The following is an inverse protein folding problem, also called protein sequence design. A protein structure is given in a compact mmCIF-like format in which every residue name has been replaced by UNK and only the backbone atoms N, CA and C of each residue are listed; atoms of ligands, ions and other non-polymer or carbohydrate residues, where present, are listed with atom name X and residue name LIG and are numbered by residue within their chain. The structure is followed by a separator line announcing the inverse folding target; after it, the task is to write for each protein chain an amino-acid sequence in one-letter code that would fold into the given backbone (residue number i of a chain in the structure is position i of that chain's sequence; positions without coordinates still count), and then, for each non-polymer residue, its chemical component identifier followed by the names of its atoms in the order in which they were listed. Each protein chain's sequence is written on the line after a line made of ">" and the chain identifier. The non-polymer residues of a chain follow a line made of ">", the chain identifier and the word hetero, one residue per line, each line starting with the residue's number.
data_IF_273370753690
#
_entry.id   IF_273370753690
#
_cell.length_a   1.000
_cell.length_b   1.000
_cell.length_c   1.000
_cell.angle_alpha   90.00
_cell.angle_beta   90.00
_cell.angle_gamma   90.00
#
_symmetry.space_group_name_H-M   'P 1'
#
loop_
_entity.id
_entity.type
_entity.pdbx_description
1 polymer ?
#
# COMPACT_ATOMS: atom_id res chain seq x y z
N UNK A 1 -48.69 29.81 -10.03
CA UNK A 1 -48.97 27.95 -9.39
C UNK A 1 -47.51 28.20 -8.63
N UNK A 2 -48.18 27.15 -7.41
CA UNK A 2 -47.29 27.02 -6.46
C UNK A 2 -46.03 27.36 -5.56
N UNK A 3 -46.99 27.82 -4.32
CA UNK A 3 -46.69 28.19 -3.41
C UNK A 3 -46.37 27.81 -2.18
N UNK A 4 -44.73 27.31 -1.85
CA UNK A 4 -44.47 26.36 -0.50
C UNK A 4 -44.54 27.61 0.90
N UNK A 5 -45.17 27.08 1.94
CA UNK A 5 -45.66 27.66 2.94
C UNK A 5 -43.81 27.92 3.70
N UNK A 6 -44.43 28.68 4.63
CA UNK A 6 -43.35 28.81 5.79
C UNK A 6 -44.34 28.39 6.94
N UNK A 7 -43.86 27.74 8.23
CA UNK A 7 -44.26 27.92 9.12
C UNK A 7 -43.38 27.34 10.52
N UNK A 8 -42.22 27.77 10.96
CA UNK A 8 -42.20 28.33 12.24
C UNK A 8 -42.86 27.47 13.48
N UNK A 9 -41.71 27.71 14.28
CA UNK A 9 -41.85 26.94 16.12
C UNK A 9 -40.57 27.75 16.34
N UNK A 10 -40.39 29.01 16.70
CA UNK A 10 -40.95 29.80 18.13
C UNK A 10 -39.43 29.16 19.35
N UNK A 11 -38.30 30.70 19.45
CA UNK A 11 -39.12 30.90 20.42
C UNK A 11 -38.52 30.79 21.97
N UNK A 12 -36.88 31.08 22.43
CA UNK A 12 -36.69 32.42 23.46
C UNK A 12 -34.81 32.28 23.72
N UNK A 13 -34.80 33.30 24.25
CA UNK A 13 -33.03 33.60 23.90
C UNK A 13 -32.27 33.43 24.71
N UNK A 14 -30.73 33.57 24.72
CA UNK A 14 -29.70 34.11 25.90
C UNK A 14 -28.47 34.99 24.60
N UNK A 15 -28.72 36.15 24.91
CA UNK A 15 -27.81 36.94 25.49
C UNK A 15 -26.42 36.80 24.95
N UNK A 16 -26.48 37.71 24.32
CA UNK A 16 -24.95 38.73 23.96
C UNK A 16 -23.85 37.75 24.32
N UNK A 17 -22.79 37.62 23.99
CA UNK A 17 -21.80 37.79 23.44
C UNK A 17 -20.75 37.98 22.41
N UNK A 18 -21.15 39.45 21.88
CA UNK A 18 -20.57 39.72 20.68
C UNK A 18 -19.62 40.45 21.55
N UNK A 19 -18.18 39.44 21.96
CA UNK A 19 -16.92 40.18 22.33
C UNK A 19 -15.55 39.73 20.83
N UNK A 20 -15.32 41.18 20.28
CA UNK A 20 -14.27 40.85 19.24
C UNK A 20 -13.76 40.36 18.54
N UNK A 21 -14.21 39.87 17.42
CA UNK A 21 -12.74 39.58 16.33
C UNK A 21 -11.74 40.43 16.60
N UNK A 22 -10.92 40.50 17.50
CA UNK A 22 -9.71 41.06 18.05
C UNK A 22 -8.80 40.43 16.83
N UNK A 23 -8.16 41.13 15.83
CA UNK A 23 -7.11 40.70 14.98
C UNK A 23 -6.30 40.00 15.15
N UNK A 24 -6.11 38.51 14.62
CA UNK A 24 -5.66 37.45 15.16
C UNK A 24 -4.21 37.98 14.09
N UNK A 25 -3.37 38.88 14.92
CA UNK A 25 -1.95 39.25 13.96
C UNK A 25 -1.24 37.79 14.07
N UNK A 26 -0.76 37.29 13.04
CA UNK A 26 0.06 36.22 12.76
C UNK A 26 0.73 35.75 13.80
N UNK A 27 0.43 34.84 14.56
CA UNK A 27 0.13 34.77 15.92
C UNK A 27 1.56 33.78 16.67
N UNK A 28 2.53 33.77 15.82
CA UNK A 28 3.86 33.38 16.32
C UNK A 28 5.05 34.19 15.51
N UNK A 29 6.08 34.56 16.32
CA UNK A 29 7.35 34.80 15.35
C UNK A 29 7.33 34.19 14.00
N UNK A 30 7.92 34.22 13.03
CA UNK A 30 9.14 33.34 12.10
C UNK A 30 9.53 32.82 12.87
N UNK A 31 10.20 31.42 13.12
CA UNK A 31 11.17 31.03 13.95
C UNK A 31 12.46 31.72 13.00
N UNK A 32 13.40 31.63 14.44
CA UNK A 32 14.56 32.15 13.95
C UNK A 32 15.48 31.46 12.87
N UNK A 33 16.20 32.14 11.83
CA UNK A 33 16.97 31.19 10.87
C UNK A 33 17.43 30.14 11.41
N UNK A 34 18.03 30.34 12.44
CA UNK A 34 18.85 28.98 13.20
C UNK A 34 18.16 28.09 13.26
N UNK A 35 16.47 28.14 13.91
CA UNK A 35 15.44 27.20 14.28
C UNK A 35 14.72 26.71 13.64
N UNK A 36 14.75 27.09 11.78
CA UNK A 36 14.22 26.90 11.15
C UNK A 36 15.01 25.64 10.01
N UNK A 37 16.64 26.33 9.85
CA UNK A 37 17.71 25.09 9.46
C UNK A 37 17.85 24.72 10.68
N UNK A 38 17.89 23.41 11.90
CA UNK A 38 17.91 22.92 12.40
C UNK A 38 16.76 22.24 12.12
N UNK A 39 15.67 22.68 12.16
CA UNK A 39 14.21 21.94 11.61
C UNK A 39 14.34 21.02 10.48
N UNK A 40 15.04 21.49 9.64
CA UNK A 40 15.54 21.20 7.95
C UNK A 40 16.43 20.21 8.04
N UNK A 41 17.36 20.24 9.32
CA UNK A 41 18.44 19.34 9.26
C UNK A 41 17.87 17.97 10.21
N UNK A 42 16.88 18.37 10.84
CA UNK A 42 16.45 16.91 12.02
C UNK A 42 15.43 15.94 10.86
N UNK A 43 14.81 16.82 9.84
CA UNK A 43 13.85 16.18 8.99
C UNK A 43 14.60 15.40 7.92
N UNK A 44 15.62 15.96 7.18
CA UNK A 44 16.95 15.02 6.49
C UNK A 44 17.45 13.49 7.34
N UNK A 45 17.55 14.24 8.79
CA UNK A 45 18.30 12.91 9.79
C UNK A 45 16.68 12.25 10.19
N UNK A 46 15.66 12.03 9.72
CA UNK A 46 14.87 10.81 9.86
C UNK A 46 14.80 9.68 9.79
N UNK A 47 14.60 9.07 11.11
CA UNK A 47 14.89 7.72 11.22
C UNK A 47 14.88 6.69 9.89
N UNK A 48 14.54 7.06 8.58
CA UNK A 48 14.68 6.10 7.88
C UNK A 48 16.33 6.27 7.24
N UNK A 49 17.20 7.26 7.46
CA UNK A 49 18.41 7.20 7.11
C UNK A 49 18.99 6.73 8.36
N UNK A 50 19.13 6.14 9.37
CA UNK A 50 19.32 6.06 10.77
C UNK A 50 19.77 4.42 9.87
N UNK A 51 21.28 3.76 10.71
CA UNK A 51 21.24 2.48 10.17
C UNK A 51 20.64 1.15 10.84
N UNK A 52 19.84 1.74 11.59
CA UNK A 52 18.90 0.89 12.09
C UNK A 52 17.61 0.12 10.72
N UNK A 53 17.09 1.99 10.68
CA UNK A 53 15.62 2.13 9.46
C UNK A 53 15.93 1.89 8.49
N UNK A 54 17.77 2.20 7.73
CA UNK A 54 18.21 1.39 6.69
C UNK A 54 17.76 -0.55 6.28
N UNK A 55 18.20 -1.15 8.15
CA UNK A 55 17.91 -2.04 8.14
C UNK A 55 16.58 -2.72 8.11
N UNK A 56 15.43 -2.19 8.94
CA UNK A 56 14.24 -2.42 8.64
C UNK A 56 13.27 -2.14 7.60
N UNK A 57 13.70 -1.04 6.47
CA UNK A 57 13.35 -0.47 4.97
C UNK A 57 14.13 -1.91 4.32
N UNK A 58 15.33 -2.55 4.28
CA UNK A 58 15.90 -3.57 3.90
C UNK A 58 14.96 -5.03 3.80
N UNK A 59 14.93 -5.04 5.17
CA UNK A 59 13.70 -6.10 5.51
C UNK A 59 12.91 -6.47 5.11
N UNK A 60 11.67 -5.25 5.58
CA UNK A 60 10.52 -4.79 4.38
C UNK A 60 10.88 -5.18 3.14
N UNK A 61 11.85 -4.81 2.40
CA UNK A 61 11.67 -5.21 0.82
C UNK A 61 12.07 -6.43 0.58
N UNK A 62 12.83 -6.94 1.18
CA UNK A 62 12.87 -8.53 1.02
C UNK A 62 12.01 -8.89 1.49
N UNK A 63 11.24 -8.78 2.39
CA UNK A 63 9.95 -9.48 2.54
C UNK A 63 8.92 -9.22 0.79
N UNK A 64 8.54 -8.08 0.82
CA UNK A 64 7.91 -7.81 -0.10
C UNK A 64 8.27 -8.51 -1.30
N UNK A 65 9.61 -8.68 -1.79
CA UNK A 65 10.53 -9.68 -2.83
C UNK A 65 9.49 -10.87 -2.82
N UNK A 66 9.96 -11.32 -1.21
CA UNK A 66 9.84 -12.74 -0.97
C UNK A 66 8.23 -13.04 -1.49
N UNK A 67 7.61 -12.06 -1.13
CA UNK A 67 5.46 -12.36 -1.00
C UNK A 67 5.28 -12.54 -2.61
N UNK A 68 5.91 -11.65 -3.47
CA UNK A 68 5.84 -11.43 -4.78
C UNK A 68 6.63 -12.87 -5.69
N UNK A 69 7.39 -13.35 -5.13
CA UNK A 69 7.72 -14.57 -5.29
C UNK A 69 7.05 -15.49 -4.83
N UNK A 70 6.55 -16.08 -4.00
CA UNK A 70 6.02 -16.88 -3.38
C UNK A 70 4.39 -16.62 -4.42
N UNK A 71 3.58 -15.81 -4.64
CA UNK A 71 2.49 -15.37 -5.09
C UNK A 71 2.74 -15.99 -6.70
N UNK A 72 4.08 -15.64 -7.55
CA UNK A 72 4.39 -16.13 -8.45
C UNK A 72 4.70 -17.44 -9.05
N UNK A 73 5.35 -18.09 -7.97
CA UNK A 73 5.46 -19.54 -7.96
C UNK A 73 3.81 -19.91 -7.52
N UNK A 74 3.45 -19.31 -6.71
CA UNK A 74 1.79 -20.37 -6.43
C UNK A 74 0.66 -20.16 -7.62
N UNK A 75 1.73 -19.08 -9.18
CA UNK A 75 0.60 -18.97 -10.04
C UNK A 75 -0.62 -17.89 -9.77
N UNK A 76 -0.73 -17.30 -8.97
CA UNK A 76 -1.65 -16.23 -8.76
C UNK A 76 -1.50 -14.76 -9.93
N UNK A 77 -2.59 -14.82 -10.54
CA UNK A 77 -2.69 -13.89 -11.96
C UNK A 77 -2.07 -12.16 -10.97
N UNK A 78 -2.23 -11.95 -9.93
CA UNK A 78 -1.94 -10.45 -9.56
C UNK A 78 -0.58 -10.59 -9.22
N UNK A 79 0.37 -11.53 -9.19
CA UNK A 79 2.02 -11.61 -9.27
C UNK A 79 2.93 -12.02 -10.33
N UNK A 80 1.86 -12.79 -11.62
CA UNK A 80 2.41 -12.54 -12.68
C UNK A 80 2.69 -11.52 -13.60
N UNK A 81 3.98 -11.50 -14.28
CA UNK A 81 3.77 -10.27 -15.44
C UNK A 81 3.14 -10.47 -16.27
N UNK A 82 2.51 -9.43 -16.73
CA UNK A 82 1.45 -8.68 -17.71
C UNK A 82 1.29 -9.66 -18.82
N UNK A 83 2.56 -10.55 -19.19
CA UNK A 83 2.38 -10.99 -20.48
C UNK A 83 1.85 -12.60 -20.33
N UNK A 84 2.28 -13.05 -19.03
CA UNK A 84 1.53 -14.52 -18.74
C UNK A 84 0.12 -14.62 -17.77
N UNK A 85 -0.41 -13.02 -18.12
CA UNK A 85 -1.82 -12.97 -17.08
C UNK A 85 -2.93 -13.65 -18.19
N UNK A 86 -3.72 -13.80 -17.87
CA UNK A 86 -5.04 -13.93 -18.79
C UNK A 86 -5.44 -15.35 -18.15
N UNK A 87 -6.61 -15.77 -18.70
CA UNK A 87 -7.78 -16.97 -18.76
C UNK A 87 -7.11 -18.26 -19.23
N UNK A 88 -6.71 -18.15 -20.81
CA UNK A 88 -6.19 -18.60 -21.46
C UNK A 88 -4.81 -18.91 -21.57
N UNK A 89 -3.35 -18.00 -21.19
CA UNK A 89 -2.51 -18.71 -21.13
C UNK A 89 -2.45 -19.52 -19.13
N UNK A 90 -3.21 -18.99 -18.16
CA UNK A 90 -3.42 -19.73 -17.24
C UNK A 90 -3.58 -21.03 -17.52
N UNK A 91 -4.79 -21.29 -18.33
CA UNK A 91 -5.68 -22.97 -18.56
C UNK A 91 -4.20 -23.44 -19.78
N UNK A 92 -3.67 -22.72 -20.15
CA UNK A 92 -2.77 -24.10 -21.15
C UNK A 92 -1.62 -24.38 -20.00
N UNK A 93 -1.04 -23.44 -19.40
CA UNK A 93 -0.31 -23.82 -18.39
C UNK A 93 -0.49 -24.65 -17.08
N UNK A 94 -1.85 -25.06 -16.62
CA UNK A 94 -2.76 -25.47 -15.71
C UNK A 94 -2.79 -26.91 -16.51
N UNK A 95 -2.96 -27.10 -18.03
CA UNK A 95 -3.42 -28.55 -18.65
C UNK A 95 -2.04 -28.86 -19.20
N UNK A 96 -0.84 -27.82 -19.08
CA UNK A 96 0.58 -28.37 -19.79
C UNK A 96 1.29 -29.05 -18.69
N UNK A 97 0.96 -28.28 -17.16
CA UNK A 97 2.21 -28.85 -16.17
C UNK A 97 1.33 -30.28 -15.13
N UNK A 98 0.13 -30.15 -15.38
CA UNK A 98 -1.00 -30.90 -14.94
C UNK A 98 -0.80 -32.75 -15.60
N UNK A 99 0.18 -32.34 -16.85
CA UNK A 99 0.22 -34.14 -17.32
C UNK A 99 1.35 -34.50 -17.44
N UNK A 100 1.08 -35.63 -16.69
CA UNK A 100 2.48 -36.98 -16.89
C UNK A 100 2.24 -37.49 -17.64
N UNK A 101 3.51 -37.33 -18.75
CA UNK A 101 4.26 -38.32 -19.40
C UNK A 101 4.01 -40.04 -19.22
N UNK A 102 3.83 -40.59 -20.01
CA UNK A 102 4.13 -41.81 -19.88
C UNK A 102 5.77 -42.60 -20.09
N UNK A 103 6.03 -41.36 -20.47
CA UNK A 103 8.30 -41.07 -20.84
C UNK A 103 8.58 -40.33 -19.69
N UNK A 104 7.86 -39.77 -18.93
CA UNK A 104 8.74 -39.30 -17.09
C UNK A 104 8.53 -41.11 -16.39
N UNK A 105 7.58 -41.98 -16.68
CA UNK A 105 7.85 -43.68 -15.89
C UNK A 105 8.14 -44.05 -16.48
N UNK A 106 8.86 -44.00 -17.69
CA UNK A 106 10.05 -44.89 -18.31
C UNK A 106 11.38 -45.00 -17.74
N UNK A 107 11.68 -43.77 -17.08
CA UNK A 107 12.92 -43.77 -16.30
C UNK A 107 12.81 -44.68 -15.35
N UNK A 108 11.87 -44.70 -14.26
CA UNK A 108 11.73 -45.41 -13.20
C UNK A 108 11.40 -46.91 -13.54
N UNK A 109 10.94 -47.07 -14.50
CA UNK A 109 10.50 -48.63 -15.29
C UNK A 109 12.47 -49.22 -15.76
N UNK A 110 12.78 -47.94 -16.59
CA UNK A 110 13.88 -48.63 -16.65
C UNK A 110 14.85 -48.99 -15.88
N UNK A 111 15.18 -48.45 -14.42
CA UNK A 111 15.82 -48.81 -12.87
C UNK A 111 15.26 -49.84 -12.52
N UNK A 112 13.53 -50.22 -12.69
CA UNK A 112 13.36 -51.61 -12.14
C UNK A 112 13.68 -53.37 -13.11
N UNK A 113 13.18 -52.37 -14.28
CA UNK A 113 14.28 -53.40 -15.54
C UNK A 113 15.51 -53.77 -15.20
N UNK A 114 16.69 -53.34 -14.69
CA UNK A 114 18.13 -52.88 -14.62
C UNK A 114 18.72 -54.06 -13.70
N UNK A 115 17.79 -53.80 -12.36
CA UNK A 115 18.24 -54.00 -11.31
C UNK A 115 17.56 -56.03 -11.16
#
# INVERSE_FOLDING_TARGET
>A
MFGIPKKTTETTPVAESRSKSELVGKGRPTPSRRDAEAARKTSIRSPRGSRGGKKAAREQDRAERSRARAGMIAGDEKYLPARDQGPVRGFVRDFVDGRYTIAEYFIFMAVVVLL
#
